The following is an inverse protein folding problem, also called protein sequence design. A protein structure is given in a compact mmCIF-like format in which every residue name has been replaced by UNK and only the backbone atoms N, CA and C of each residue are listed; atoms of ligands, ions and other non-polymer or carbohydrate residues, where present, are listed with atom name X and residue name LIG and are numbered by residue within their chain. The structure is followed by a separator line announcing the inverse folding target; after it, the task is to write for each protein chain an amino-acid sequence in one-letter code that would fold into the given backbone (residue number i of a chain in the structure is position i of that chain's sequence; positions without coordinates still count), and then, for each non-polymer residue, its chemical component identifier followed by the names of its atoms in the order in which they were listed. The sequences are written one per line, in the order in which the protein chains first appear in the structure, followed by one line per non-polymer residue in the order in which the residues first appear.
data_IF_718772504749
#
_entry.id   IF_718772504749
#
_cell.length_a   1.000
_cell.length_b   1.000
_cell.length_c   1.000
_cell.angle_alpha   90.00
_cell.angle_beta   90.00
_cell.angle_gamma   90.00
#
_symmetry.space_group_name_H-M   'P 1'
#
loop_
_entity.id
_entity.type
_entity.pdbx_description
1 polymer ?
#
# COMPACT_ATOMS: atom_id res chain seq x y z
N UNK A 1 -11.94 -10.03 -9.78
CA UNK A 1 -12.78 -9.44 -8.44
C UNK A 1 -11.78 -8.61 -7.71
N UNK A 2 -12.92 -7.04 -8.18
CA UNK A 2 -11.95 -6.11 -7.15
C UNK A 2 -12.01 -6.22 -5.70
N UNK A 3 -11.20 -4.83 -5.39
CA UNK A 3 -10.62 -4.96 -4.01
C UNK A 3 -11.00 -3.20 -2.99
N UNK A 4 -11.52 -2.84 -2.01
CA UNK A 4 -11.57 -1.83 -1.69
C UNK A 4 -10.11 -1.48 -0.99
N UNK A 5 -9.36 -0.39 -1.07
CA UNK A 5 -8.20 0.23 -0.78
C UNK A 5 -8.46 1.09 0.26
N UNK A 6 -8.97 1.13 1.57
CA UNK A 6 -9.86 2.19 2.52
C UNK A 6 -8.03 2.38 3.03
N UNK A 7 -8.40 4.00 3.31
CA UNK A 7 -7.30 4.91 4.20
C UNK A 7 -7.79 5.65 4.87
N UNK A 8 -7.29 5.32 6.41
CA UNK A 8 -7.48 6.28 7.15
C UNK A 8 -7.47 7.48 7.02
N UNK A 9 -8.18 8.74 6.54
CA UNK A 9 -7.86 10.42 6.37
C UNK A 9 -7.89 10.75 7.57
N UNK A 10 -8.76 10.89 8.24
CA UNK A 10 -9.27 11.70 9.72
C UNK A 10 -9.25 10.42 10.63
N UNK A 11 -8.93 11.47 11.86
CA UNK A 11 -8.49 10.78 13.49
C UNK A 11 -9.90 10.40 14.08
N UNK A 12 -9.84 9.37 14.69
CA UNK A 12 -11.36 9.09 15.86
C UNK A 12 -11.57 9.61 16.78
N UNK A 13 -10.52 10.44 17.01
CA UNK A 13 -10.54 11.35 18.16
C UNK A 13 -11.37 11.80 18.82
N UNK A 14 -12.33 11.59 19.87
CA UNK A 14 -13.94 11.96 20.14
C UNK A 14 -14.68 12.07 19.58
N UNK A 15 -14.60 10.89 19.04
CA UNK A 15 -15.91 10.18 18.21
C UNK A 15 -16.52 9.03 19.24
N UNK A 16 -17.97 8.89 19.22
CA UNK A 16 -17.96 7.60 20.03
C UNK A 16 -17.68 6.45 19.52
N UNK A 17 -17.68 5.49 20.60
CA UNK A 17 -16.50 4.32 20.71
C UNK A 17 -17.74 3.12 19.68
N UNK A 18 -18.92 3.34 19.23
CA UNK A 18 -19.30 2.59 17.89
C UNK A 18 -18.52 2.95 16.88
N UNK A 19 -18.02 4.13 16.47
CA UNK A 19 -17.23 4.86 15.40
C UNK A 19 -15.91 3.92 15.26
N UNK A 20 -15.17 3.87 16.89
CA UNK A 20 -14.09 3.84 16.58
C UNK A 20 -14.58 1.90 16.66
N UNK A 21 -15.42 1.41 16.82
CA UNK A 21 -15.58 -0.30 16.59
C UNK A 21 -15.95 -0.56 15.05
N UNK A 22 -16.26 0.19 14.57
CA UNK A 22 -16.24 -0.03 13.43
C UNK A 22 -14.87 -0.22 12.56
N UNK A 23 -13.83 1.02 12.89
CA UNK A 23 -13.04 1.71 12.14
C UNK A 23 -12.04 0.45 12.64
N UNK A 24 -11.84 -0.50 13.93
CA UNK A 24 -11.11 -1.10 14.30
C UNK A 24 -11.70 -2.61 14.00
N UNK A 25 -12.99 -2.66 13.32
CA UNK A 25 -13.30 -4.37 12.51
C UNK A 25 -13.08 -3.85 11.21
N UNK A 26 -12.88 -2.91 10.55
CA UNK A 26 -11.71 -2.81 9.58
C UNK A 26 -10.55 -3.08 9.38
N UNK A 27 -9.89 -2.92 10.49
CA UNK A 27 -8.21 -2.86 11.00
C UNK A 27 -7.93 -1.30 10.78
N UNK A 28 -8.32 -0.26 10.66
CA UNK A 28 -7.74 0.67 10.70
C UNK A 28 -8.05 1.50 12.04
N UNK A 29 -6.48 1.49 12.70
CA UNK A 29 -5.87 1.89 14.24
C UNK A 29 -5.30 3.28 14.05
N UNK A 30 -4.41 3.58 12.68
CA UNK A 30 -3.71 4.53 13.12
C UNK A 30 -4.42 5.34 11.67
N UNK A 31 -4.38 6.78 11.53
CA UNK A 31 -4.20 7.64 10.60
C UNK A 31 -3.32 7.18 9.29
N UNK A 32 -4.06 7.08 8.13
CA UNK A 32 -2.87 7.09 7.43
C UNK A 32 -2.74 5.85 6.53
N UNK A 33 -3.43 4.55 7.55
CA UNK A 33 -2.51 3.34 7.59
C UNK A 33 -3.76 2.72 6.49
N UNK A 34 -3.21 1.98 5.85
CA UNK A 34 -3.90 1.45 4.56
C UNK A 34 -4.25 -0.34 4.42
N UNK A 35 -5.97 -0.41 4.66
CA UNK A 35 -5.93 -1.55 4.34
C UNK A 35 -7.11 -2.18 3.31
N UNK A 36 -6.59 -3.46 2.92
CA UNK A 36 -7.51 -4.08 1.51
C UNK A 36 -8.39 -5.19 1.91
N UNK A 37 -9.68 -4.65 1.65
CA UNK A 37 -10.82 -5.59 1.83
C UNK A 37 -11.91 -5.62 0.62
N UNK A 38 -12.51 -6.92 0.39
CA UNK A 38 -12.96 -7.49 -1.17
C UNK A 38 -14.47 -6.73 -1.07
N UNK A 39 -14.69 -6.35 -2.43
CA UNK A 39 -15.54 -5.67 -2.52
C UNK A 39 -17.00 -6.43 -1.87
N UNK A 40 -17.72 -6.36 -1.28
CA UNK A 40 -18.81 -7.20 -0.59
C UNK A 40 -19.55 -5.88 0.34
N UNK A 41 -20.61 -6.42 0.13
CA UNK A 41 -22.23 -5.36 0.35
C UNK A 41 -21.90 -5.20 2.23
N UNK A 42 -21.08 -6.37 2.62
CA UNK A 42 -20.99 -5.99 4.77
C UNK A 42 -20.29 -4.59 4.42
N UNK A 43 -18.77 -5.03 3.29
CA UNK A 43 -17.55 -3.90 3.82
C UNK A 43 -17.70 -2.46 3.31
N UNK A 44 -19.13 -2.60 2.06
CA UNK A 44 -19.51 -1.24 1.62
C UNK A 44 -20.71 -0.53 2.54
N UNK A 45 -21.35 -1.64 3.35
CA UNK A 45 -22.10 -0.63 4.66
C UNK A 45 -20.94 -0.51 5.59
N UNK A 46 -19.76 -0.92 6.18
CA UNK A 46 -19.07 -0.36 7.17
C UNK A 46 -18.45 0.40 6.36
N UNK A 47 -18.21 0.95 5.73
CA UNK A 47 -17.23 2.09 4.85
C UNK A 47 -18.51 3.24 5.24
N UNK A 48 -19.72 2.84 5.23
CA UNK A 48 -20.75 3.96 4.75
C UNK A 48 -20.63 4.46 6.46
N UNK A 49 -20.43 3.72 7.30
CA UNK A 49 -20.56 4.37 8.60
C UNK A 49 -19.60 4.97 9.15
N UNK A 50 -18.64 5.01 8.15
CA UNK A 50 -17.21 6.07 8.70
C UNK A 50 -16.57 7.02 7.61
N UNK A 51 -17.59 6.97 6.70
CA UNK A 51 -17.20 7.48 4.92
C UNK A 51 -16.91 9.07 5.27
N UNK A 52 -16.86 9.83 6.27
CA UNK A 52 -15.96 11.36 6.68
C UNK A 52 -15.08 10.82 7.13
N UNK A 53 -14.26 9.84 7.61
CA UNK A 53 -13.09 9.57 8.26
C UNK A 53 -12.07 8.54 7.06
N UNK A 54 -12.55 8.29 5.77
CA UNK A 54 -11.78 7.09 5.10
C UNK A 54 -11.87 7.84 3.54
N UNK A 55 -11.14 7.32 2.78
CA UNK A 55 -10.93 7.58 1.50
C UNK A 55 -10.49 6.37 0.97
N UNK A 56 -11.53 6.15 0.29
CA UNK A 56 -11.57 4.65 -0.40
C UNK A 56 -11.59 4.85 -2.05
N UNK A 57 -10.55 3.98 -2.57
CA UNK A 57 -10.16 3.70 -3.99
C UNK A 57 -10.87 2.38 -4.44
N UNK A 58 -11.42 1.89 -5.28
CA UNK A 58 -11.11 0.53 -5.83
C UNK A 58 -10.12 0.26 -6.99
N UNK A 59 -9.41 -0.92 -6.49
CA UNK A 59 -8.30 -1.46 -7.23
C UNK A 59 -8.58 -3.17 -7.22
N UNK A 60 -7.95 -3.64 -8.23
CA UNK A 60 -7.95 -5.34 -8.75
C UNK A 60 -7.34 -5.76 -8.27
N UNK A 61 -6.87 -6.17 -7.66
CA UNK A 61 -5.86 -6.83 -6.37
C UNK A 61 -5.47 -6.04 -5.33
N UNK A 62 -5.59 -6.63 -4.00
CA UNK A 62 -4.94 -6.49 -2.50
C UNK A 62 -3.12 -5.99 -2.57
N UNK A 63 -2.69 -4.96 -2.18
CA UNK A 63 -1.26 -5.14 -1.74
C UNK A 63 -0.75 -5.64 -0.64
N UNK A 64 0.69 -6.50 -0.28
CA UNK A 64 0.89 -6.48 0.76
C UNK A 64 1.58 -5.82 1.72
N UNK A 65 2.00 -5.63 2.64
CA UNK A 65 2.11 -4.84 3.08
C UNK A 65 3.62 -4.46 2.96
N UNK A 66 4.38 -5.48 2.93
CA UNK A 66 6.04 -5.08 1.63
C UNK A 66 5.69 -4.24 0.51
N UNK A 67 4.98 -5.13 -0.55
CA UNK A 67 4.49 -3.54 -1.71
C UNK A 67 4.07 -2.89 -1.29
N UNK A 68 2.80 -2.48 -0.35
CA UNK A 68 3.10 -1.05 0.32
C UNK A 68 4.01 -0.21 0.28
N UNK A 69 4.71 -0.73 0.93
CA UNK A 69 6.41 -0.27 1.85
C UNK A 69 6.88 0.40 0.45
N UNK A 70 6.91 -1.05 -0.24
CA UNK A 70 8.02 -0.43 -1.44
C UNK A 70 7.62 0.50 -2.24
N UNK A 71 6.07 1.19 -2.85
CA UNK A 71 5.33 1.49 -3.33
C UNK A 71 5.82 3.21 -3.09
N UNK A 72 6.01 3.48 -1.91
CA UNK A 72 6.32 4.51 -0.70
C UNK A 72 7.78 4.76 -0.87
N UNK A 73 8.52 3.82 -0.77
CA UNK A 73 10.02 3.78 -0.78
C UNK A 73 10.28 4.53 -2.32
N UNK A 74 10.97 6.24 -2.03
CA UNK A 74 11.76 6.68 -3.33
C UNK A 74 12.84 6.06 -3.83
N UNK A 75 12.99 6.34 -5.09
CA UNK A 75 14.50 5.97 -5.66
C UNK A 75 15.54 6.42 -4.85
N UNK A 76 16.64 5.44 -4.34
CA UNK A 76 17.34 6.05 -3.28
C UNK A 76 18.92 6.90 -3.68
N UNK A 77 18.56 7.17 -4.83
CA UNK A 77 19.90 8.36 -5.69
C UNK A 77 20.75 8.20 -5.66
N UNK A 78 21.04 7.35 -5.04
CA UNK A 78 22.86 6.63 -5.12
C UNK A 78 22.84 4.91 -5.52
N UNK A 79 24.14 4.90 -6.32
CA UNK A 79 24.34 2.95 -6.22
C UNK A 79 25.72 2.99 -5.45
N UNK A 80 26.04 2.02 -5.29
CA UNK A 80 26.73 1.21 -4.44
C UNK A 80 27.69 0.89 -5.01
N UNK A 81 29.06 1.72 -5.83
CA UNK A 81 30.26 1.32 -6.13
C UNK A 81 31.17 0.36 -5.44
N UNK A 82 30.72 -0.63 -5.15
CA UNK A 82 31.64 -1.35 -4.22
C UNK A 82 33.19 -1.99 -4.66
N UNK A 83 33.72 -0.93 -3.41
CA UNK A 83 35.19 -1.02 -4.20
C UNK A 83 36.30 -2.13 -3.34
N UNK A 84 36.18 -3.57 -3.79
CA UNK A 84 36.95 -4.46 -3.27
C UNK A 84 37.18 -5.17 -4.85
N UNK A 85 38.80 -5.28 -4.55
CA UNK A 85 39.10 -5.87 -5.95
C UNK A 85 38.02 -7.12 -7.09
N UNK A 86 38.30 -6.71 -7.95
CA UNK A 86 38.44 -7.81 -8.98
C UNK A 86 36.72 -7.89 -9.24
N UNK A 87 36.20 -7.73 -10.76
CA UNK A 87 35.77 -8.81 -11.11
C UNK A 87 33.94 -8.74 -10.72
N UNK A 88 32.86 -7.88 -10.27
CA UNK A 88 31.89 -7.87 -10.10
C UNK A 88 30.92 -6.86 -10.75
N UNK A 89 31.51 -6.33 -11.91
CA UNK A 89 30.53 -5.55 -12.93
C UNK A 89 29.78 -5.98 -13.47
N UNK A 90 29.52 -7.14 -13.72
CA UNK A 90 28.62 -7.79 -14.40
C UNK A 90 27.22 -8.83 -14.33
N UNK A 91 27.33 -8.86 -12.36
CA UNK A 91 26.17 -9.10 -11.51
C UNK A 91 25.16 -7.87 -11.49
N UNK A 92 25.53 -6.74 -10.78
CA UNK A 92 24.54 -5.56 -10.50
C UNK A 92 24.16 -4.86 -11.25
N UNK A 93 24.62 -4.65 -12.56
CA UNK A 93 23.74 -4.39 -13.97
C UNK A 93 22.39 -5.18 -14.06
N UNK A 94 22.36 -6.89 -13.66
CA UNK A 94 21.62 -7.70 -13.90
C UNK A 94 20.52 -7.67 -12.96
N UNK A 95 20.95 -7.54 -11.80
CA UNK A 95 19.91 -6.80 -10.82
C UNK A 95 19.03 -5.91 -10.82
N UNK A 96 19.91 -4.52 -10.96
CA UNK A 96 18.94 -3.33 -11.40
C UNK A 96 18.32 -3.73 -12.10
N UNK A 97 18.30 -4.18 -13.55
CA UNK A 97 17.78 -3.98 -14.62
C UNK A 97 16.04 -4.90 -14.21
N UNK A 98 16.54 -5.85 -13.56
CA UNK A 98 15.55 -6.79 -12.72
C UNK A 98 14.17 -6.24 -11.70
N UNK A 99 14.91 -5.15 -10.91
CA UNK A 99 14.12 -4.38 -10.02
C UNK A 99 13.31 -3.43 -10.44
N UNK A 100 14.17 -2.87 -12.06
CA UNK A 100 13.70 -2.18 -12.27
C UNK A 100 12.32 -2.80 -13.17
N UNK A 101 12.67 -3.33 -14.26
CA UNK A 101 11.17 -3.99 -14.40
C UNK A 101 10.14 -4.71 -13.71
N UNK A 102 10.22 -4.92 -12.36
CA UNK A 102 9.52 -5.02 -11.21
C UNK A 102 8.93 -4.01 -10.87
N UNK A 103 9.47 -2.59 -11.21
CA UNK A 103 8.62 -1.09 -10.41
C UNK A 103 7.84 -1.10 -11.88
N UNK A 104 8.47 -1.16 -13.03
CA UNK A 104 7.36 -1.19 -14.28
C UNK A 104 6.40 -1.79 -14.14
N UNK A 105 6.60 -3.32 -14.04
CA UNK A 105 5.55 -4.40 -14.22
C UNK A 105 4.30 -4.21 -12.87
N UNK A 106 4.85 -3.48 -12.17
CA UNK A 106 3.85 -2.44 -10.92
C UNK A 106 3.16 -1.92 -11.24
N UNK A 107 3.82 -0.73 -12.14
CA UNK A 107 3.34 0.14 -12.51
C UNK A 107 2.50 -0.21 -13.69
N UNK A 108 2.27 -0.88 -14.23
CA UNK A 108 1.53 -1.52 -15.79
C UNK A 108 0.05 -1.89 -15.03
N UNK A 109 0.17 -2.79 -14.19
CA UNK A 109 -1.22 -3.37 -13.68
C UNK A 109 -2.03 -2.35 -13.39
N UNK A 110 -1.64 -0.61 -13.17
CA UNK A 110 -2.41 0.55 -13.04
C UNK A 110 -3.29 1.19 -13.97
N UNK A 111 -3.52 0.49 -15.81
CA UNK A 111 -3.90 0.94 -16.29
C UNK A 111 -5.19 -0.50 -16.94
#
# INVERSE_FOLDING_TARGET
MSWFRITLHRSAIGLPERTRGVLAALGLRKRSNVVFHPVSAQFAGMILKVKELVKVEEVDRPLTRAEVKVERTPDPGFWLESRAEGGVLKEVDALARRKGEIKEEVGEIRL
#
